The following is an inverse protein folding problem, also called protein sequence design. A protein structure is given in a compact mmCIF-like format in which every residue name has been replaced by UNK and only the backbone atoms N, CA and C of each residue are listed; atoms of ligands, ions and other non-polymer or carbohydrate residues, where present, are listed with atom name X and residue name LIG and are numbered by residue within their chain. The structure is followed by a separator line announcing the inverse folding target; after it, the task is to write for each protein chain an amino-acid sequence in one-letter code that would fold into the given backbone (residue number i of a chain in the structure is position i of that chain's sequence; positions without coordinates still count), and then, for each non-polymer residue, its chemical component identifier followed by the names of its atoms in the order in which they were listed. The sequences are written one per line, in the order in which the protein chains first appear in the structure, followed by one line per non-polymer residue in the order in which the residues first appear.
data_IF_503119902921
#
_entry.id   IF_503119902921
#
_cell.length_a   1.000
_cell.length_b   1.000
_cell.length_c   1.000
_cell.angle_alpha   90.00
_cell.angle_beta   90.00
_cell.angle_gamma   90.00
#
_symmetry.space_group_name_H-M   'P 1'
#
loop_
_entity.id
_entity.type
_entity.pdbx_description
1 polymer ?
#
# COMPACT_ATOMS: atom_id res chain seq x y z
N UNK A 1 -31.42 3.26 3.71
CA UNK A 1 -29.47 3.34 3.69
C UNK A 1 -29.52 1.65 3.93
N UNK A 2 -28.45 1.12 3.00
CA UNK A 2 -28.34 -0.28 3.75
C UNK A 2 -27.42 -0.35 4.35
N UNK A 3 -27.72 -1.12 5.70
CA UNK A 3 -26.72 -1.74 6.27
C UNK A 3 -25.90 -2.79 6.13
N UNK A 4 -24.52 -2.25 6.33
CA UNK A 4 -23.37 -2.96 6.00
C UNK A 4 -22.92 -4.43 7.12
N UNK A 5 -23.12 -3.80 7.90
CA UNK A 5 -23.37 -4.65 9.23
C UNK A 5 -24.41 -5.80 9.63
N UNK A 6 -24.49 -7.12 9.63
CA UNK A 6 -25.14 -7.84 10.15
C UNK A 6 -24.83 -8.30 11.76
N UNK A 7 -25.67 -8.92 12.17
CA UNK A 7 -25.71 -9.62 13.58
C UNK A 7 -26.08 -11.22 12.65
N UNK A 8 -24.50 -11.87 13.36
CA UNK A 8 -24.37 -13.24 12.89
C UNK A 8 -25.07 -14.14 13.42
N UNK A 9 -25.37 -14.11 14.57
CA UNK A 9 -26.34 -14.93 15.12
C UNK A 9 -28.16 -14.69 15.02
N UNK A 10 -28.22 -13.83 13.90
CA UNK A 10 -29.66 -13.56 13.49
C UNK A 10 -29.75 -14.33 11.96
N UNK A 11 -28.50 -15.06 11.70
CA UNK A 11 -28.85 -15.03 9.90
C UNK A 11 -28.83 -17.02 10.11
N UNK A 12 -29.62 -17.31 9.13
CA UNK A 12 -29.94 -18.52 8.98
C UNK A 12 -28.97 -19.54 9.19
N UNK A 13 -29.55 -21.16 9.58
CA UNK A 13 -28.12 -21.91 9.22
C UNK A 13 -28.07 -22.49 7.94
N UNK A 14 -29.47 -22.49 7.07
CA UNK A 14 -29.08 -23.16 5.73
C UNK A 14 -28.53 -21.65 4.94
N UNK A 15 -27.46 -22.27 4.08
CA UNK A 15 -26.56 -21.78 3.44
C UNK A 15 -27.00 -20.89 2.56
N UNK A 16 -27.67 -21.30 1.78
CA UNK A 16 -28.31 -20.67 0.43
C UNK A 16 -29.21 -19.55 0.88
N UNK A 17 -30.32 -19.47 2.05
CA UNK A 17 -30.63 -18.46 2.01
C UNK A 17 -30.03 -17.24 2.97
N UNK A 18 -29.29 -17.89 4.11
CA UNK A 18 -28.28 -16.74 4.28
C UNK A 18 -27.17 -16.03 3.62
N UNK A 19 -26.71 -16.73 2.38
CA UNK A 19 -26.21 -15.78 1.21
C UNK A 19 -26.89 -14.25 0.78
N UNK A 20 -28.36 -15.41 0.24
CA UNK A 20 -29.42 -14.46 -0.63
C UNK A 20 -29.75 -13.53 0.43
N UNK A 21 -30.08 -13.52 1.51
CA UNK A 21 -30.53 -12.87 2.47
C UNK A 21 -29.48 -11.68 2.33
N UNK A 22 -28.22 -11.59 2.24
CA UNK A 22 -26.97 -10.70 1.86
C UNK A 22 -27.09 -9.80 0.54
N UNK A 23 -27.61 -10.59 0.06
CA UNK A 23 -27.26 -9.82 -1.61
C UNK A 23 -27.71 -8.79 -2.01
N UNK A 24 -29.18 -8.64 -1.93
CA UNK A 24 -30.45 -7.37 -1.97
C UNK A 24 -29.70 -6.36 -1.57
N UNK A 25 -29.27 -6.47 -0.51
CA UNK A 25 -28.90 -4.98 0.35
C UNK A 25 -27.52 -4.54 -0.43
N UNK A 26 -26.71 -5.88 -0.61
CA UNK A 26 -25.84 -5.56 -1.36
C UNK A 26 -25.59 -4.93 -2.59
N UNK A 27 -26.79 -5.10 -3.33
CA UNK A 27 -27.14 -4.72 -5.18
C UNK A 27 -26.79 -5.92 -6.13
N UNK A 28 -26.42 -6.97 -5.38
CA UNK A 28 -25.91 -8.19 -5.65
C UNK A 28 -26.51 -9.12 -6.51
N UNK A 29 -26.31 -9.82 -7.61
CA UNK A 29 -27.04 -10.86 -8.49
C UNK A 29 -26.68 -12.14 -8.01
N UNK A 30 -27.40 -13.20 -8.31
CA UNK A 30 -26.71 -14.70 -8.09
C UNK A 30 -26.30 -15.20 -9.09
N UNK A 31 -25.44 -16.18 -9.06
CA UNK A 31 -24.63 -16.93 -10.40
C UNK A 31 -25.68 -18.38 -9.90
N UNK A 32 -26.10 -19.06 -10.90
CA UNK A 32 -26.56 -20.87 -10.77
C UNK A 32 -25.22 -21.22 -9.91
N UNK A 33 -24.36 -21.48 -10.15
CA UNK A 33 -23.15 -21.83 -8.91
C UNK A 33 -23.06 -21.59 -7.53
N UNK A 34 -24.08 -20.91 -6.65
CA UNK A 34 -24.74 -20.83 -5.24
C UNK A 34 -25.23 -21.84 -5.28
N UNK A 35 -26.38 -22.78 -5.76
CA UNK A 35 -27.13 -23.17 -5.70
C UNK A 35 -26.32 -24.70 -5.68
N UNK A 36 -25.57 -24.92 -6.28
CA UNK A 36 -24.70 -25.99 -6.36
C UNK A 36 -23.75 -26.29 -5.21
N UNK A 37 -22.90 -24.67 -4.67
CA UNK A 37 -22.28 -24.63 -3.53
C UNK A 37 -22.86 -24.83 -2.38
N UNK A 38 -24.34 -24.21 -2.07
CA UNK A 38 -25.10 -24.11 -1.14
C UNK A 38 -25.80 -24.81 -0.49
N UNK A 39 -27.07 -25.68 -1.25
CA UNK A 39 -28.27 -26.37 -1.44
C UNK A 39 -28.03 -27.56 -0.42
N UNK A 40 -29.13 -27.41 0.53
CA UNK A 40 -29.13 -28.26 1.50
C UNK A 40 -28.10 -28.40 2.72
N UNK A 41 -27.22 -27.45 2.60
CA UNK A 41 -26.15 -27.35 3.74
C UNK A 41 -26.32 -26.26 4.69
N UNK A 42 -25.92 -26.63 6.01
CA UNK A 42 -26.15 -25.95 6.86
C UNK A 42 -24.52 -24.98 7.19
N UNK A 43 -24.64 -24.19 7.70
CA UNK A 43 -23.64 -23.28 8.71
C UNK A 43 -24.11 -22.86 9.90
N UNK A 44 -22.50 -22.75 10.34
CA UNK A 44 -22.33 -22.32 11.78
C UNK A 44 -22.24 -20.92 12.00
N UNK A 45 -22.95 -20.04 12.67
CA UNK A 45 -22.61 -18.38 12.45
C UNK A 45 -21.74 -18.29 13.96
N UNK A 46 -20.91 -17.52 14.07
CA UNK A 46 -19.96 -17.16 15.27
C UNK A 46 -21.36 -15.75 16.09
N UNK A 47 -21.22 -15.77 17.11
CA UNK A 47 -21.93 -14.98 18.34
C UNK A 47 -21.33 -13.32 17.92
N UNK A 48 -21.33 -12.89 16.97
CA UNK A 48 -20.60 -11.40 16.46
C UNK A 48 -21.61 -10.22 15.57
N UNK A 49 -20.94 -9.06 15.51
CA UNK A 49 -21.36 -8.82 14.39
C UNK A 49 -20.14 -8.88 13.30
N UNK A 50 -20.98 -8.61 11.71
CA UNK A 50 -19.74 -8.27 10.98
C UNK A 50 -20.67 -7.83 9.33
N UNK A 51 -19.89 -7.60 8.58
CA UNK A 51 -19.99 -6.77 7.03
C UNK A 51 -20.90 -8.35 6.54
N UNK A 52 -21.64 -7.75 5.52
CA UNK A 52 -22.56 -8.64 5.25
C UNK A 52 -21.87 -9.59 3.91
N UNK A 53 -20.47 -9.03 3.71
CA UNK A 53 -19.11 -9.76 3.00
C UNK A 53 -18.47 -10.64 3.03
N UNK A 54 -18.18 -9.98 4.75
CA UNK A 54 -17.85 -11.27 5.74
C UNK A 54 -18.85 -12.58 5.81
N UNK A 55 -19.95 -12.40 6.08
CA UNK A 55 -21.22 -13.06 6.30
C UNK A 55 -20.68 -14.58 4.64
N UNK A 56 -21.09 -13.61 3.75
CA UNK A 56 -20.81 -14.34 2.42
C UNK A 56 -19.36 -15.30 2.56
N UNK A 57 -18.35 -15.04 2.37
CA UNK A 57 -16.95 -15.48 2.73
C UNK A 57 -16.83 -16.23 3.79
N UNK A 58 -17.85 -16.18 4.70
CA UNK A 58 -18.11 -17.32 6.11
C UNK A 58 -18.71 -18.10 5.63
N UNK A 59 -19.51 -18.46 4.94
CA UNK A 59 -20.67 -19.74 4.29
C UNK A 59 -19.61 -20.12 3.13
N UNK A 60 -18.38 -19.33 2.45
CA UNK A 60 -17.68 -19.96 1.68
C UNK A 60 -16.82 -20.68 2.19
N UNK A 61 -16.06 -20.43 3.46
CA UNK A 61 -15.02 -21.07 4.07
C UNK A 61 -15.22 -22.18 4.84
N UNK A 62 -16.98 -22.42 5.15
CA UNK A 62 -17.14 -23.25 5.60
C UNK A 62 -17.77 -25.06 4.81
N UNK A 63 -18.32 -24.47 3.73
CA UNK A 63 -18.40 -25.03 2.39
C UNK A 63 -17.52 -25.72 1.99
N UNK A 64 -16.22 -24.84 1.95
CA UNK A 64 -15.00 -25.24 0.83
C UNK A 64 -15.39 -24.43 -0.46
N UNK A 65 -15.77 -23.09 -0.68
CA UNK A 65 -15.87 -22.49 -1.58
C UNK A 65 -15.48 -21.04 -1.44
N UNK A 66 -14.82 -20.65 -2.52
CA UNK A 66 -14.32 -19.56 -2.43
C UNK A 66 -15.58 -18.64 -3.83
N UNK A 67 -16.04 -17.44 -2.59
CA UNK A 67 -16.74 -16.74 -3.67
C UNK A 67 -16.01 -15.69 -4.61
N UNK A 68 -16.72 -15.31 -5.86
CA UNK A 68 -15.85 -14.38 -6.44
C UNK A 68 -17.11 -13.23 -7.03
N UNK A 69 -16.92 -12.06 -6.59
CA UNK A 69 -17.29 -11.21 -6.83
C UNK A 69 -16.77 -9.88 -8.26
N UNK A 70 -18.07 -10.58 -9.27
CA UNK A 70 -17.62 -10.13 -10.45
C UNK A 70 -18.70 -9.68 -11.26
N UNK A 71 -18.65 -8.33 -12.05
CA UNK A 71 -19.80 -7.82 -12.95
C UNK A 71 -21.42 -7.40 -11.73
N UNK A 72 -21.22 -7.38 -10.79
CA UNK A 72 -22.32 -7.35 -9.95
C UNK A 72 -22.88 -8.73 -9.56
N UNK A 73 -22.01 -9.51 -9.93
CA UNK A 73 -22.66 -11.28 -9.31
C UNK A 73 -21.60 -11.62 -8.59
N UNK A 74 -22.41 -12.54 -7.56
CA UNK A 74 -21.61 -13.41 -6.66
C UNK A 74 -22.08 -14.56 -7.49
N UNK A 75 -20.26 -14.93 -8.13
CA UNK A 75 -20.16 -16.58 -8.07
C UNK A 75 -19.48 -17.81 -6.90
N UNK A 76 -19.76 -19.16 -6.99
CA UNK A 76 -18.83 -19.62 -6.38
C UNK A 76 -17.64 -20.46 -6.59
N UNK A 77 -16.74 -20.54 -6.70
CA UNK A 77 -15.61 -21.50 -7.39
C UNK A 77 -15.53 -22.68 -6.37
N UNK A 78 -15.01 -23.73 -6.40
CA UNK A 78 -14.84 -24.73 -5.24
C UNK A 78 -13.47 -24.44 -4.88
N UNK A 79 -12.93 -24.70 -3.93
CA UNK A 79 -11.82 -25.02 -3.22
C UNK A 79 -12.03 -24.00 -1.65
N UNK A 80 -10.83 -23.56 -1.37
CA UNK A 80 -10.38 -23.23 0.08
C UNK A 80 -9.78 -21.81 -0.62
N UNK A 81 -10.26 -20.36 0.17
CA UNK A 81 -9.56 -19.26 0.08
C UNK A 81 -7.86 -19.38 0.85
N UNK A 82 -7.21 -19.36 -0.29
CA UNK A 82 -5.61 -19.34 0.84
C UNK A 82 -5.19 -17.71 1.34
N UNK A 83 -6.19 -17.00 0.34
CA UNK A 83 -5.59 -15.58 0.31
C UNK A 83 -6.64 -14.08 1.78
N UNK A 84 -5.40 -14.30 2.57
CA UNK A 84 -6.22 -13.80 3.66
C UNK A 84 -6.59 -11.93 3.27
N UNK A 85 -8.33 -12.53 3.49
CA UNK A 85 -8.97 -11.08 3.35
C UNK A 85 -9.60 -10.48 4.96
N UNK A 86 -9.59 -9.24 4.81
CA UNK A 86 -10.09 -7.96 5.83
C UNK A 86 -11.40 -7.45 5.12
N UNK A 87 -12.22 -7.22 5.93
CA UNK A 87 -13.68 -6.17 5.63
C UNK A 87 -13.43 -4.95 6.88
N UNK A 88 -14.39 -4.42 6.31
CA UNK A 88 -14.64 -3.04 6.71
C UNK A 88 -15.74 -2.05 5.98
N UNK A 89 -17.10 -2.36 6.89
CA UNK A 89 -18.19 -1.33 6.19
C UNK A 89 -18.20 -2.47 4.29
N UNK A 90 -18.55 -1.35 3.94
CA UNK A 90 -18.87 -2.13 1.99
C UNK A 90 -17.44 -3.17 1.35
N UNK A 91 -16.76 -2.80 2.01
CA UNK A 91 -15.67 -3.22 1.34
C UNK A 91 -14.53 -4.68 2.26
N UNK A 92 -14.37 -5.50 1.12
CA UNK A 92 -13.74 -6.45 1.15
C UNK A 92 -12.31 -6.39 0.76
N UNK A 93 -10.95 -6.76 1.44
CA UNK A 93 -9.54 -6.28 0.69
C UNK A 93 -9.01 -7.61 1.09
N UNK A 94 -8.36 -7.86 -0.24
CA UNK A 94 -7.55 -9.44 0.10
C UNK A 94 -6.13 -9.45 -0.65
N UNK A 95 -5.41 -10.11 -0.10
CA UNK A 95 -4.16 -10.13 -0.50
C UNK A 95 -4.01 -11.54 -1.44
N UNK A 96 -4.17 -10.81 -2.80
CA UNK A 96 -3.97 -11.93 -3.64
C UNK A 96 -2.51 -12.12 -4.13
N UNK A 97 -1.66 -11.57 -3.77
CA UNK A 97 -0.09 -11.88 -4.20
C UNK A 97 0.69 -11.48 -3.13
N UNK A 98 1.75 -12.25 -2.81
CA UNK A 98 2.84 -11.83 -2.18
C UNK A 98 4.26 -12.28 -3.09
N UNK A 99 4.69 -11.06 -3.75
CA UNK A 99 5.95 -11.33 -4.91
C UNK A 99 7.13 -11.36 -4.27
N UNK A 100 7.97 -12.13 -3.56
CA UNK A 100 9.05 -11.66 -3.47
C UNK A 100 10.18 -11.06 -4.37
N UNK A 101 11.25 -9.89 -4.28
CA UNK A 101 12.08 -9.58 -4.86
C UNK A 101 13.28 -10.17 -4.49
N UNK A 102 14.00 -11.32 -5.25
CA UNK A 102 15.14 -11.76 -4.74
C UNK A 102 16.22 -10.79 -4.47
N UNK A 103 16.22 -9.69 -5.37
CA UNK A 103 17.63 -9.25 -5.41
C UNK A 103 17.81 -8.41 -4.44
N UNK A 104 16.79 -8.16 -3.66
CA UNK A 104 16.79 -7.00 -2.20
C UNK A 104 16.38 -7.49 -0.72
N UNK A 105 15.43 -8.79 -0.78
CA UNK A 105 15.09 -8.82 0.39
C UNK A 105 13.62 -7.87 0.51
N UNK A 106 13.05 -7.49 -0.13
CA UNK A 106 11.91 -7.11 -0.69
C UNK A 106 10.81 -7.80 -0.71
N UNK A 107 9.49 -7.39 -0.83
CA UNK A 107 8.54 -8.06 -1.78
C UNK A 107 7.68 -6.72 -1.86
N UNK A 108 6.78 -7.45 -2.80
CA UNK A 108 5.33 -6.44 -2.92
C UNK A 108 4.17 -7.35 -2.48
N UNK A 109 3.41 -6.39 -1.95
CA UNK A 109 2.11 -7.29 -2.07
C UNK A 109 1.39 -6.76 -2.77
N UNK A 110 0.67 -7.31 -3.81
CA UNK A 110 -0.90 -6.81 -4.66
C UNK A 110 -2.44 -7.30 -3.52
N UNK A 111 -2.68 -6.07 -3.55
CA UNK A 111 -4.24 -6.26 -2.62
C UNK A 111 -5.00 -5.34 -3.81
N UNK A 112 -6.24 -6.44 -3.12
CA UNK A 112 -7.83 -6.34 -4.35
C UNK A 112 -8.50 -5.68 -3.14
N UNK A 113 -9.01 -4.81 -3.46
CA UNK A 113 -10.01 -3.83 -2.81
C UNK A 113 -11.63 -4.12 -3.69
N UNK A 114 -12.32 -4.72 -3.11
CA UNK A 114 -13.60 -4.88 -3.64
C UNK A 114 -14.68 -4.15 -2.94
N UNK A 115 -15.44 -3.28 -3.70
CA UNK A 115 -16.48 -2.54 -3.30
C UNK A 115 -17.73 -3.01 -3.56
N UNK A 116 -18.76 -3.16 -2.60
CA UNK A 116 -20.50 -3.91 -3.44
C UNK A 116 -21.57 -2.98 -2.97
N UNK A 117 -22.35 -2.57 -3.33
CA UNK A 117 -23.81 -2.21 -2.68
C UNK A 117 -23.79 -0.59 -2.68
N UNK A 118 -22.46 0.46 -3.27
CA UNK A 118 -21.97 1.66 -2.73
C UNK A 118 -23.23 2.29 -3.46
N UNK A 119 -24.10 3.37 -2.35
CA UNK A 119 -24.72 4.44 -3.17
C UNK A 119 -24.06 5.24 -4.61
N UNK A 120 -24.83 5.43 -5.88
CA UNK A 120 -24.40 5.77 -6.62
C UNK A 120 -23.56 7.29 -6.74
N UNK A 121 -23.86 8.29 -6.05
CA UNK A 121 -23.24 9.63 -5.43
C UNK A 121 -22.23 9.10 -4.66
N UNK A 122 -21.64 8.05 -4.09
CA UNK A 122 -20.89 7.32 -3.50
C UNK A 122 -19.41 7.02 -4.69
N UNK A 123 -20.30 6.07 -5.33
CA UNK A 123 -19.60 5.27 -6.18
C UNK A 123 -18.65 6.43 -7.48
N UNK A 124 -19.78 7.46 -7.99
CA UNK A 124 -19.11 8.22 -8.72
C UNK A 124 -17.74 9.16 -8.44
N UNK A 125 -17.58 9.36 -6.89
CA UNK A 125 -16.60 10.18 -6.45
C UNK A 125 -15.26 9.30 -6.12
N UNK A 126 -15.68 8.46 -6.63
CA UNK A 126 -14.90 6.93 -5.44
C UNK A 126 -13.80 6.35 -7.63
N UNK A 127 -12.60 7.58 -7.54
CA UNK A 127 -11.47 6.98 -8.45
C UNK A 127 -10.67 6.44 -7.46
N UNK A 128 -9.75 5.84 -8.61
CA UNK A 128 -8.05 5.38 -7.76
C UNK A 128 -7.53 5.97 -6.93
N UNK A 129 -7.08 7.59 -7.17
CA UNK A 129 -7.07 8.14 -6.10
C UNK A 129 -7.73 8.39 -4.73
N UNK A 130 -8.99 8.51 -5.02
CA UNK A 130 -9.46 8.12 -3.80
C UNK A 130 -9.76 7.27 -2.81
N UNK A 131 -9.48 6.14 -3.47
CA UNK A 131 -9.56 4.58 -2.85
C UNK A 131 -8.08 4.13 -2.82
N UNK A 132 -7.56 4.96 -2.73
CA UNK A 132 -6.28 4.55 -1.53
C UNK A 132 -5.90 4.14 -0.51
N UNK A 133 -5.35 3.18 -0.45
CA UNK A 133 -5.36 2.41 1.26
C UNK A 133 -3.89 3.31 1.39
N UNK A 134 -4.61 4.30 2.85
CA UNK A 134 -3.39 5.45 3.68
C UNK A 134 -2.96 3.84 4.69
N UNK A 135 -2.30 4.56 5.70
CA UNK A 135 -2.04 4.20 6.96
C UNK A 135 -1.38 2.63 7.14
N UNK A 136 -0.56 2.48 6.51
CA UNK A 136 0.32 0.83 6.63
C UNK A 136 1.02 0.43 7.54
N UNK A 137 0.70 -0.49 8.22
CA UNK A 137 1.44 -1.48 9.31
C UNK A 137 1.88 -2.66 8.93
N UNK A 138 2.94 -2.95 8.46
CA UNK A 138 3.16 -4.65 8.39
C UNK A 138 3.96 -5.23 9.50
N UNK A 139 4.22 -5.95 10.94
CA UNK A 139 4.42 -6.57 11.53
C UNK A 139 5.05 -8.01 11.35
N UNK A 140 6.30 -7.89 11.40
CA UNK A 140 7.22 -9.52 11.84
C UNK A 140 6.50 -10.25 12.66
N UNK A 141 6.42 -11.17 12.92
CA UNK A 141 5.73 -12.02 14.30
C UNK A 141 7.03 -11.80 15.46
N UNK A 142 8.29 -11.15 14.94
CA UNK A 142 8.83 -10.26 16.38
C UNK A 142 8.51 -9.18 16.53
N UNK A 143 7.58 -8.35 15.89
CA UNK A 143 7.30 -7.35 16.67
C UNK A 143 7.76 -5.82 15.32
N UNK A 144 8.97 -6.58 14.43
CA UNK A 144 9.33 -5.83 13.13
C UNK A 144 8.22 -5.39 12.53
N UNK A 145 8.49 -3.72 12.47
CA UNK A 145 8.28 -2.70 11.15
C UNK A 145 8.82 -3.35 10.16
N UNK A 146 7.74 -4.50 8.89
CA UNK A 146 7.87 -4.62 7.32
C UNK A 146 7.69 -3.56 6.65
N UNK A 147 6.75 -2.52 7.20
CA UNK A 147 6.36 -1.61 6.45
C UNK A 147 7.44 -0.78 5.70
N UNK A 148 7.50 -0.24 4.60
CA UNK A 148 8.23 1.20 4.46
C UNK A 148 6.97 2.62 4.34
N UNK A 149 6.74 3.21 5.49
CA UNK A 149 6.03 4.82 5.10
C UNK A 149 6.57 5.05 4.24
N UNK A 150 7.14 4.93 3.18
CA UNK A 150 7.44 6.02 2.26
C UNK A 150 7.37 5.29 0.94
N UNK A 151 6.71 3.87 0.92
CA UNK A 151 6.90 2.72 -0.26
C UNK A 151 5.93 3.74 -1.58
N UNK A 152 6.23 3.43 -2.69
CA UNK A 152 5.37 4.07 -3.43
C UNK A 152 3.95 3.11 -3.72
N UNK A 153 2.76 3.75 -3.55
CA UNK A 153 1.12 2.90 -3.69
C UNK A 153 1.20 3.15 -5.33
N UNK A 154 1.37 1.85 -5.90
CA UNK A 154 1.03 1.66 -7.17
C UNK A 154 -0.57 1.34 -7.25
N UNK A 155 -0.93 2.27 -8.19
CA UNK A 155 -2.83 2.12 -8.42
C UNK A 155 -2.47 1.65 -9.88
N UNK A 156 -3.13 -0.04 -10.13
CA UNK A 156 -3.22 -0.68 -11.21
C UNK A 156 -4.72 -0.05 -11.76
N UNK A 157 -5.01 0.26 -13.11
CA UNK A 157 -6.50 0.02 -13.40
C UNK A 157 -7.52 -0.48 -12.87
N UNK A 158 -8.84 -0.05 -12.78
CA UNK A 158 -9.71 -0.47 -12.85
C UNK A 158 -10.23 -1.42 -13.74
N UNK A 159 -10.64 -2.90 -13.61
CA UNK A 159 -10.69 -3.70 -14.39
C UNK A 159 -12.70 -3.74 -14.01
N UNK A 160 -13.36 -3.37 -15.31
CA UNK A 160 -14.67 -3.58 -15.11
C UNK A 160 -15.23 -2.51 -14.18
N UNK A 161 -16.11 -1.14 -14.34
CA UNK A 161 -16.74 -0.51 -13.82
C UNK A 161 -18.17 -1.23 -14.61
N UNK A 162 -18.51 -2.53 -13.85
CA UNK A 162 -20.24 -2.49 -13.74
C UNK A 162 -20.46 -1.40 -12.30
N UNK A 163 -21.37 -0.80 -12.81
CA UNK A 163 -22.06 -0.13 -11.65
C UNK A 163 -22.34 -0.67 -10.41
N UNK A 164 -21.72 -1.80 -10.17
CA UNK A 164 -22.23 -2.40 -9.00
C UNK A 164 -21.11 -2.91 -8.15
N UNK A 165 -20.05 -2.52 -8.67
CA UNK A 165 -19.17 -2.92 -8.18
C UNK A 165 -17.66 -2.06 -8.51
N UNK A 166 -16.83 -1.91 -7.31
CA UNK A 166 -15.31 -1.03 -7.89
C UNK A 166 -13.96 -2.21 -7.15
N UNK A 167 -13.54 -2.03 -8.18
CA UNK A 167 -12.26 -3.32 -7.65
C UNK A 167 -11.06 -2.09 -8.29
N UNK A 168 -10.13 -2.31 -7.24
CA UNK A 168 -8.77 -1.50 -7.07
C UNK A 168 -7.95 -2.88 -6.92
N UNK A 169 -6.85 -2.68 -7.45
CA UNK A 169 -5.43 -3.32 -7.13
C UNK A 169 -4.40 -2.66 -6.87
N UNK A 170 -4.08 -2.34 -5.36
CA UNK A 170 -3.02 -1.52 -4.84
C UNK A 170 -1.13 -2.29 -4.82
N UNK A 171 -0.42 -2.56 -5.49
CA UNK A 171 0.83 -2.58 -5.45
C UNK A 171 1.26 -1.79 -3.93
N UNK A 172 2.04 -2.74 -2.22
CA UNK A 172 2.58 -2.21 -1.65
C UNK A 172 4.18 -2.86 -1.40
N UNK A 173 4.74 -2.45 -0.97
CA UNK A 173 6.37 -2.45 -1.03
C UNK A 173 6.75 -3.12 0.62
N UNK A 174 7.16 -4.47 0.77
CA UNK A 174 7.41 -4.88 2.51
C UNK A 174 9.18 -4.71 2.03
N UNK A 175 9.42 -4.88 3.51
CA UNK A 175 11.40 -4.53 3.95
C UNK A 175 11.31 -5.38 4.81
N UNK A 176 12.15 -6.27 4.33
CA UNK A 176 12.95 -7.20 5.62
C UNK A 176 12.31 -8.72 5.26
N UNK A 177 11.07 -8.54 4.39
CA UNK A 177 10.27 -9.86 4.36
C UNK A 177 10.59 -11.09 4.28
N UNK A 178 12.13 -11.66 4.07
CA UNK A 178 12.99 -12.49 3.94
C UNK A 178 13.74 -12.70 4.60
N UNK A 179 14.27 -12.00 5.48
CA UNK A 179 14.85 -12.24 6.69
C UNK A 179 14.51 -13.18 7.86
N UNK A 180 14.23 -14.35 7.66
CA UNK A 180 13.54 -15.59 8.77
C UNK A 180 12.21 -15.63 8.50
N UNK A 181 11.33 -14.20 7.75
CA UNK A 181 9.70 -14.03 8.11
C UNK A 181 9.31 -14.76 6.93
N UNK A 182 8.46 -15.98 7.60
CA UNK A 182 7.47 -16.07 6.71
C UNK A 182 6.10 -16.02 6.39
N UNK A 183 6.15 -15.25 7.64
CA UNK A 183 4.50 -14.34 7.58
C UNK A 183 4.58 -13.16 8.06
N UNK A 184 3.69 -12.21 7.58
CA UNK A 184 3.14 -10.90 8.15
C UNK A 184 2.31 -11.37 9.48
N UNK A 185 2.17 -10.86 11.01
CA UNK A 185 1.95 -11.10 11.83
C UNK A 185 0.49 -10.65 11.82
N UNK A 186 0.49 -9.07 11.46
CA UNK A 186 -0.89 -8.41 11.53
C UNK A 186 0.15 -7.20 10.25
N UNK A 187 -1.13 -7.09 9.61
CA UNK A 187 -0.95 -6.08 8.38
C UNK A 187 -2.30 -5.33 8.92
N UNK A 188 -2.17 -3.79 8.92
CA UNK A 188 -3.06 -3.30 8.56
C UNK A 188 -3.07 -2.08 7.66
N UNK A 189 -4.72 -1.03 7.27
CA UNK A 189 -4.52 -0.89 6.42
C UNK A 189 -5.71 0.56 6.74
N UNK A 190 -6.28 1.57 6.41
CA UNK A 190 -7.61 2.33 6.34
C UNK A 190 -7.35 2.78 5.08
N UNK A 191 -8.89 2.89 4.41
CA UNK A 191 -9.49 3.82 3.53
C UNK A 191 -9.96 4.85 4.16
N UNK A 192 -9.58 6.55 3.40
CA UNK A 192 -10.59 7.74 4.08
C UNK A 192 -11.42 7.82 3.03
N UNK A 193 -12.63 7.70 2.63
CA UNK A 193 -13.69 8.01 1.19
C UNK A 193 -13.76 9.42 1.31
N UNK A 194 -13.75 10.01 0.07
CA UNK A 194 -13.78 11.39 -0.46
C UNK A 194 -15.52 11.36 0.36
N UNK A 195 -15.33 13.23 1.15
CA UNK A 195 -16.71 13.31 1.20
C UNK A 195 -17.93 13.51 0.90
N UNK A 196 -19.20 12.60 0.56
CA UNK A 196 -20.36 13.14 -0.21
C UNK A 196 -21.48 13.39 0.80
N UNK A 197 -21.84 14.53 0.05
CA UNK A 197 -22.94 15.16 0.81
C UNK A 197 -24.22 14.26 1.00
N UNK A 198 -24.20 14.49 2.56
CA UNK A 198 -25.57 13.69 3.25
C UNK A 198 -25.32 12.27 3.50
N UNK A 199 -23.92 11.80 3.65
CA UNK A 199 -23.32 10.70 3.49
C UNK A 199 -22.00 10.40 4.42
N UNK A 200 -22.28 9.86 5.62
CA UNK A 200 -20.99 10.00 6.58
C UNK A 200 -20.40 8.25 6.62
N UNK A 201 -19.32 8.75 5.83
CA UNK A 201 -18.06 7.34 5.74
C UNK A 201 -17.34 7.57 6.83
N UNK A 202 -17.21 6.84 8.15
CA UNK A 202 -16.32 7.06 8.76
C UNK A 202 -14.82 6.50 8.13
N UNK A 203 -13.58 6.40 8.67
CA UNK A 203 -12.59 5.61 8.35
C UNK A 203 -12.45 4.70 8.22
N UNK A 204 -12.30 3.33 7.15
CA UNK A 204 -12.36 2.18 6.73
C UNK A 204 -11.00 1.47 7.37
N UNK A 205 -11.07 0.73 8.35
CA UNK A 205 -9.60 -0.02 8.74
C UNK A 205 -9.82 -1.51 8.12
N UNK A 206 -9.21 -1.86 7.69
CA UNK A 206 -8.92 -3.35 7.28
C UNK A 206 -7.58 -3.56 8.09
N UNK A 207 -7.80 -5.11 8.73
CA UNK A 207 -6.79 -5.49 9.87
C UNK A 207 -6.50 -7.12 9.01
N UNK A 208 -5.47 -7.66 8.37
CA UNK A 208 -5.33 -8.98 7.88
C UNK A 208 -4.28 -9.82 9.31
N UNK A 209 -4.48 -10.94 9.37
CA UNK A 209 -3.32 -11.85 10.70
C UNK A 209 -2.61 -12.72 9.68
N UNK A 210 -1.79 -13.21 9.77
CA UNK A 210 -0.85 -14.54 9.70
C UNK A 210 -0.94 -14.79 8.01
N UNK A 211 -0.70 -13.13 7.42
CA UNK A 211 -0.53 -13.17 6.31
C UNK A 211 0.89 -13.70 5.95
N UNK A 212 0.70 -15.11 4.51
CA UNK A 212 1.87 -16.60 4.46
C UNK A 212 2.46 -14.94 3.30
N UNK A 213 3.87 -15.28 3.53
CA UNK A 213 4.88 -14.56 2.48
C UNK A 213 5.69 -16.17 2.09
N UNK A 214 5.35 -16.44 0.47
CA UNK A 214 6.68 -17.28 0.23
C UNK A 214 7.96 -16.76 -0.17
N UNK A 215 8.12 -18.17 0.59
CA UNK A 215 9.66 -18.27 0.76
C UNK A 215 10.57 -17.62 -0.71
N UNK A 216 11.14 -16.59 -0.52
CA UNK A 216 11.96 -16.45 -1.75
C UNK A 216 12.99 -17.34 -1.77
N UNK A 217 13.49 -17.71 -2.60
CA UNK A 217 13.74 -18.73 -3.16
C UNK A 217 15.69 -19.35 -2.88
N UNK A 218 15.95 -17.94 -2.67
CA UNK A 218 17.81 -17.76 -2.03
C UNK A 218 17.83 -16.63 -1.47
N UNK A 219 17.12 -16.01 -0.35
CA UNK A 219 17.89 -15.12 0.87
C UNK A 219 19.51 -15.06 1.37
N UNK A 220 20.12 -14.58 1.12
CA UNK A 220 21.41 -14.86 1.07
C UNK A 220 21.40 -14.78 2.95
N UNK A 221 21.96 -15.45 3.88
CA UNK A 221 22.08 -15.04 5.09
C UNK A 221 22.73 -13.79 5.47
N UNK A 222 23.58 -13.92 4.63
CA UNK A 222 24.29 -12.01 5.09
C UNK A 222 23.95 -11.34 3.51
N UNK A 223 23.29 -9.97 3.88
CA UNK A 223 23.74 -9.33 2.68
C UNK A 223 24.98 -9.29 2.47
N UNK A 224 25.34 -9.03 0.67
CA UNK A 224 27.15 -8.68 0.47
C UNK A 224 27.14 -6.94 0.98
N UNK A 225 28.49 -6.39 1.05
CA UNK A 225 28.76 -5.42 1.49
C UNK A 225 28.09 -4.44 0.31
N UNK A 226 28.03 -3.01 0.96
CA UNK A 226 27.73 -2.19 0.05
C UNK A 226 28.73 -1.76 -1.39
N UNK A 227 28.84 -1.65 -2.78
CA UNK A 227 29.85 -1.87 -3.38
C UNK A 227 29.60 -0.39 -4.38
N UNK A 228 30.40 0.26 -4.59
CA UNK A 228 30.46 1.69 -4.98
C UNK A 228 31.69 2.09 -5.62
N UNK A 229 32.05 2.79 -6.57
CA UNK A 229 33.18 3.83 -6.91
C UNK A 229 33.16 4.78 -6.52
N UNK A 230 34.48 5.19 -6.31
CA UNK A 230 35.32 7.33 -5.49
C UNK A 230 34.54 6.86 -4.17
N UNK A 231 34.81 8.46 -4.07
CA UNK A 231 35.08 8.43 -2.04
C UNK A 231 33.53 8.78 -1.49
N UNK A 232 32.44 8.17 -2.47
CA UNK A 232 31.03 8.55 -1.72
C UNK A 232 30.37 7.76 -3.27
N UNK A 233 29.30 6.93 -2.19
CA UNK A 233 28.31 6.02 -3.32
C UNK A 233 26.98 6.80 -3.68
N UNK A 234 26.45 8.07 -3.53
CA UNK A 234 25.69 8.78 -3.55
C UNK A 234 26.78 10.38 -3.55
N UNK A 235 25.84 10.64 -4.80
CA UNK A 235 26.03 12.46 -5.14
C UNK A 235 25.29 13.20 -5.57
N UNK A 236 24.82 14.70 -5.04
CA UNK A 236 23.70 15.32 -5.27
C UNK A 236 24.49 16.45 -5.89
N UNK A 237 23.92 17.19 -6.66
CA UNK A 237 24.04 18.10 -7.73
C UNK A 237 22.83 19.24 -7.46
N UNK A 238 23.22 20.62 -7.42
CA UNK A 238 21.89 21.48 -7.81
C UNK A 238 22.10 21.80 -9.32
N UNK A 239 20.89 21.51 -9.93
CA UNK A 239 20.22 21.63 -11.10
C UNK A 239 19.43 23.28 -11.46
N UNK A 240 18.81 23.51 -10.87
CA UNK A 240 18.21 24.75 -11.07
C UNK A 240 17.42 25.39 -9.91
N UNK A 241 17.22 26.60 -9.49
CA UNK A 241 16.53 26.83 -8.38
C UNK A 241 15.52 27.88 -9.31
N UNK A 242 14.00 27.47 -8.62
CA UNK A 242 12.84 27.93 -9.86
C UNK A 242 12.43 29.06 -8.63
N UNK A 243 12.20 30.62 -8.77
CA UNK A 243 11.51 30.79 -8.05
C UNK A 243 10.23 31.01 -7.86
N UNK A 244 9.27 30.45 -6.28
CA UNK A 244 7.87 29.87 -5.98
C UNK A 244 7.30 30.89 -5.09
N UNK A 245 6.52 31.24 -4.92
CA UNK A 245 5.65 31.78 -3.99
C UNK A 245 5.04 30.59 -2.97
N UNK A 246 5.10 30.18 -1.66
CA UNK A 246 6.04 31.23 -0.67
C UNK A 246 7.46 30.95 -0.76
N UNK A 247 7.71 29.91 -1.36
CA UNK A 247 9.13 29.60 -1.15
C UNK A 247 9.27 28.69 -2.37
N UNK A 248 10.88 29.46 -3.06
CA UNK A 248 11.66 28.93 -4.13
C UNK A 248 12.00 27.35 -3.76
N UNK A 249 12.05 26.71 -4.96
CA UNK A 249 11.88 25.53 -5.05
C UNK A 249 13.24 24.79 -5.72
N UNK A 250 14.02 23.29 -5.20
CA UNK A 250 15.91 23.17 -6.06
C UNK A 250 14.73 22.37 -6.90
N UNK A 251 15.33 22.16 -7.95
CA UNK A 251 16.03 20.79 -8.72
C UNK A 251 17.06 20.43 -8.83
N UNK A 252 17.29 18.95 -7.87
CA UNK A 252 18.92 18.48 -7.90
C UNK A 252 18.94 17.24 -8.60
N UNK A 253 20.47 17.00 -8.90
CA UNK A 253 20.62 15.59 -9.72
C UNK A 253 21.05 14.63 -8.56
N UNK A 254 20.98 13.50 -8.40
CA UNK A 254 20.80 12.66 -7.75
C UNK A 254 22.16 11.19 -8.29
N UNK A 255 23.39 11.10 -8.40
CA UNK A 255 23.86 9.94 -8.51
C UNK A 255 24.13 8.93 -7.75
N UNK A 256 23.70 7.51 -8.02
CA UNK A 256 23.86 6.74 -7.34
C UNK A 256 25.05 5.84 -7.84
N UNK A 257 25.92 5.64 -6.80
CA UNK A 257 27.01 5.24 -7.51
C UNK A 257 26.92 3.62 -7.42
N UNK A 258 26.37 3.37 -6.26
CA UNK A 258 26.07 1.63 -5.01
C UNK A 258 25.64 0.94 -6.66
N UNK A 259 26.03 -0.10 -6.32
CA UNK A 259 25.37 -1.31 -7.06
C UNK A 259 23.55 -1.65 -6.49
N UNK A 260 23.33 -0.73 -5.41
CA UNK A 260 22.38 -0.98 -4.57
C UNK A 260 21.25 0.25 -5.10
N UNK A 261 20.16 0.27 -4.90
CA UNK A 261 19.39 0.70 -5.34
C UNK A 261 19.11 2.22 -3.78
N UNK A 262 18.98 3.09 -3.72
CA UNK A 262 18.97 4.01 -3.28
C UNK A 262 17.07 3.71 -2.19
N UNK A 263 17.02 4.30 -0.98
CA UNK A 263 15.54 4.06 -0.46
C UNK A 263 15.45 5.56 -0.30
N UNK A 264 16.59 6.35 0.75
CA UNK A 264 16.65 7.64 0.86
C UNK A 264 17.82 8.62 1.08
N UNK A 265 17.91 9.56 0.17
CA UNK A 265 19.28 10.15 0.45
C UNK A 265 18.61 11.87 1.09
N UNK A 266 19.82 12.05 2.24
CA UNK A 266 20.00 12.97 2.84
C UNK A 266 20.89 14.33 2.05
N UNK A 267 20.29 15.19 2.09
CA UNK A 267 20.56 16.11 0.85
C UNK A 267 21.30 17.51 2.22
N UNK A 268 21.85 18.04 2.11
CA UNK A 268 22.34 19.37 2.65
C UNK A 268 22.38 20.67 1.31
N UNK A 269 21.57 21.17 1.67
CA UNK A 269 21.65 22.78 1.40
C UNK A 269 22.10 23.45 2.06
N UNK A 270 22.78 24.11 1.54
CA UNK A 270 24.32 25.44 2.26
C UNK A 270 23.75 26.83 1.19
N UNK A 271 23.41 27.67 1.89
CA UNK A 271 22.83 29.12 1.09
C UNK A 271 24.17 29.83 1.13
N UNK A 272 24.43 30.55 0.50
CA UNK A 272 25.57 31.36 0.37
C UNK A 272 25.04 32.69 0.39
N UNK A 273 25.69 33.85 0.47
CA UNK A 273 25.93 35.52 0.12
C UNK A 273 26.66 35.59 -0.94
N UNK A 274 25.98 36.83 -1.41
CA UNK A 274 27.28 37.36 -3.11
C UNK A 274 28.40 37.12 -2.96
N UNK A 275 29.26 37.32 -1.56
CA UNK A 275 30.82 36.89 -1.13
C UNK A 275 30.90 35.54 -1.29
N UNK A 276 30.04 34.64 -1.05
CA UNK A 276 30.38 33.16 -1.25
C UNK A 276 30.12 32.72 0.41
N UNK A 277 30.36 33.55 1.20
CA UNK A 277 29.92 32.86 2.78
C UNK A 277 28.65 32.56 3.26
N UNK A 278 28.84 31.33 4.03
CA UNK A 278 27.58 30.26 4.25
C UNK A 278 26.99 31.34 5.28
N UNK A 279 25.45 31.98 4.62
CA UNK A 279 24.42 32.52 5.58
C UNK A 279 23.64 31.64 6.03
N UNK A 280 22.99 30.50 5.77
CA UNK A 280 22.44 29.48 6.57
C UNK A 280 22.75 28.01 5.77
N UNK A 281 22.11 27.04 6.53
CA UNK A 281 21.79 25.75 5.76
C UNK A 281 20.65 24.72 6.05
N UNK A 282 19.84 23.79 5.75
CA UNK A 282 19.33 22.77 6.21
C UNK A 282 19.25 21.50 5.65
N UNK A 283 18.79 20.53 6.17
CA UNK A 283 18.81 19.09 5.57
C UNK A 283 17.34 18.94 4.79
N UNK A 284 17.56 18.22 3.93
CA UNK A 284 16.30 17.62 3.40
C UNK A 284 16.01 16.16 3.03
N UNK A 285 15.50 15.35 3.67
CA UNK A 285 15.59 13.42 3.44
C UNK A 285 14.85 13.42 1.77
N UNK A 286 15.06 13.06 0.66
CA UNK A 286 14.27 12.42 -0.58
C UNK A 286 14.19 11.28 -0.34
N UNK A 287 12.87 10.57 -0.33
CA UNK A 287 12.77 8.90 -0.67
C UNK A 287 11.54 9.00 -1.77
N UNK A 288 11.59 7.62 -1.82
CA UNK A 288 10.16 7.38 -3.16
C UNK A 288 11.22 6.89 -4.49
N UNK A 289 10.10 6.44 -5.06
CA UNK A 289 10.66 5.98 -6.47
C UNK A 289 10.90 7.24 -7.50
N UNK A 290 11.15 8.14 -7.02
CA UNK A 290 12.27 9.17 -7.62
C UNK A 290 13.34 9.29 -7.96
N UNK A 291 14.41 8.17 -6.98
CA UNK A 291 15.57 8.22 -6.59
C UNK A 291 16.35 7.42 -7.80
N UNK A 292 17.05 7.54 -8.12
CA UNK A 292 17.96 6.69 -9.20
C UNK A 292 18.42 5.15 -8.54
N UNK A 293 17.96 4.28 -9.65
CA UNK A 293 18.40 3.29 -9.56
C UNK A 293 19.58 2.87 -9.76
N UNK A 294 20.53 1.97 -9.37
CA UNK A 294 22.08 1.46 -9.42
C UNK A 294 22.99 2.35 -10.32
N UNK A 295 23.79 2.88 -10.11
CA UNK A 295 25.04 3.37 -11.10
C UNK A 295 24.29 4.21 -11.76
N UNK A 296 23.21 4.85 -11.92
CA UNK A 296 22.39 6.03 -12.85
C UNK A 296 22.04 7.30 -12.19
N UNK A 297 21.88 8.21 -12.89
CA UNK A 297 21.89 8.92 -12.45
C UNK A 297 20.25 10.03 -12.47
N UNK A 298 19.92 10.32 -11.52
CA UNK A 298 18.39 11.03 -12.20
C UNK A 298 18.37 12.46 -11.61
N UNK A 299 17.29 13.37 -11.96
CA UNK A 299 16.99 14.78 -11.47
C UNK A 299 15.62 14.63 -11.24
N UNK A 300 15.71 15.42 -9.90
CA UNK A 300 14.72 14.85 -8.82
C UNK A 300 13.79 16.97 -9.08
N UNK A 301 12.80 16.73 -8.51
CA UNK A 301 12.19 18.38 -8.75
C UNK A 301 11.60 18.50 -7.45
N UNK A 302 11.09 19.73 -7.44
CA UNK A 302 10.36 20.08 -5.99
C UNK A 302 10.68 20.30 -4.75
N UNK A 303 11.93 20.56 -4.79
CA UNK A 303 12.10 20.40 -3.18
C UNK A 303 12.12 22.05 -2.73
N UNK A 304 11.21 21.95 -1.53
CA UNK A 304 11.20 23.92 -1.24
C UNK A 304 12.01 24.21 -0.10
N UNK A 305 12.93 24.97 -0.44
CA UNK A 305 13.57 25.63 0.24
C UNK A 305 13.46 26.18 1.42
N UNK A 306 12.52 25.52 2.31
CA UNK A 306 11.90 26.12 3.47
C UNK A 306 12.77 27.54 4.30
N UNK A 307 14.07 26.66 4.40
CA UNK A 307 14.89 27.37 5.46
C UNK A 307 15.47 28.83 4.80
N UNK A 308 15.54 29.16 3.09
CA UNK A 308 16.14 30.10 2.65
C UNK A 308 16.46 31.46 3.35
N UNK A 309 17.49 32.21 3.39
CA UNK A 309 17.35 33.37 4.25
C UNK A 309 17.07 34.07 3.16
N UNK A 310 17.16 35.39 3.36
CA UNK A 310 16.52 36.04 2.41
C UNK A 310 17.86 37.18 1.90
N UNK A 311 18.94 36.99 2.38
CA UNK A 311 20.58 36.96 2.01
C UNK A 311 21.23 36.27 0.94
N UNK A 312 20.41 35.25 0.81
CA UNK A 312 20.98 33.95 0.22
C UNK A 312 20.88 34.02 -1.29
N UNK A 313 22.30 34.38 -1.72
CA UNK A 313 22.08 34.50 -3.42
C UNK A 313 22.56 33.48 -4.18
N UNK A 314 23.63 32.48 -3.82
CA UNK A 314 23.43 31.06 -4.35
C UNK A 314 23.28 29.75 -3.52
N UNK A 315 23.18 28.62 -3.93
CA UNK A 315 22.68 27.44 -2.98
C UNK A 315 23.83 26.58 -3.42
N UNK A 316 24.32 25.47 -2.61
CA UNK A 316 25.14 24.45 -2.76
C UNK A 316 24.16 23.33 -2.45
N UNK A 317 24.19 22.12 -3.20
CA UNK A 317 23.66 21.16 -2.45
C UNK A 317 24.84 19.78 -2.28
N UNK A 318 24.79 18.77 -1.47
CA UNK A 318 25.16 17.70 -1.61
C UNK A 318 24.86 16.67 -0.77
N UNK A 319 24.91 15.12 -0.87
CA UNK A 319 24.33 13.99 0.03
C UNK A 319 25.50 14.37 0.90
N UNK A 320 24.45 13.80 2.12
CA UNK A 320 25.43 14.18 3.51
C UNK A 320 25.32 12.77 4.02
N UNK A 321 24.16 11.66 3.49
CA UNK A 321 23.93 10.45 4.15
C UNK A 321 23.14 9.69 3.19
N UNK A 322 23.03 8.67 3.19
CA UNK A 322 22.04 7.54 1.92
C UNK A 322 21.48 6.23 3.04
N UNK A 323 20.27 5.99 2.67
CA UNK A 323 19.84 4.48 3.21
C UNK A 323 20.27 3.71 1.74
N UNK A 324 20.27 2.74 1.75
CA UNK A 324 20.06 1.66 0.48
C UNK A 324 18.86 0.48 0.79
N UNK A 325 18.24 -0.11 -0.57
CA UNK A 325 17.64 -1.56 -0.22
C UNK A 325 18.42 -2.18 0.77
N UNK A 326 17.81 -3.14 1.40
CA UNK A 326 18.66 -3.88 2.54
C UNK A 326 19.17 -3.36 3.81
N UNK A 327 18.66 -2.13 3.94
CA UNK A 327 19.04 -0.94 4.89
C UNK A 327 20.52 -0.82 5.48
N UNK A 328 21.24 -1.00 4.17
CA UNK A 328 23.17 -0.48 4.03
C UNK A 328 22.73 0.97 4.23
N UNK A 329 23.56 1.73 5.34
CA UNK A 329 23.44 3.11 5.37
C UNK A 329 24.66 3.32 5.12
N UNK A 330 24.98 5.10 4.44
CA UNK A 330 26.01 5.70 4.30
C UNK A 330 25.77 7.18 4.53
N UNK A 331 26.68 7.20 5.77
CA UNK A 331 26.83 8.77 6.59
C UNK A 331 28.15 9.42 6.00
N UNK A 332 28.27 10.43 5.09
CA UNK A 332 29.20 11.58 4.95
C UNK A 332 30.22 11.92 6.63
N UNK A 333 31.65 11.72 6.36
CA UNK A 333 32.38 12.13 7.65
C UNK A 333 31.94 13.53 7.96
N UNK A 334 31.76 13.98 9.14
CA UNK A 334 31.76 15.75 9.40
C UNK A 334 32.64 16.43 8.89
#
# INVERSE_FOLDING_TARGET
MASWEVDFSTLPADATRAVELQLEPLGLSVSPSLYSATSGQQIRWPDRRGTRLEAIEWVGRQLGWIPEYEAGRLKFRRGRREEPAAFAGPFMALVEQVSPSDRWGTATLRIRLVGVGLPDAVRERWTPAALKLRHWEARSPAGDDLADPLGEHRLLPLRGTDSRLVELWQEVELWHAFRGVHRIARLTASIEPPPVAGVAFPALRFEWRDVPLKPAPTTPEREPPLVFGGGAPVLARLYSVIPDTPHDRARIEVENRADRPLRRVRVRFTYLDATGRVVGSEEQLVAGGGLPAPRTTRRLGGLVLWKKPDTADRVRVEAVGAVFLGGAEWKRAP
#
